data_IF_495519108336
#
_entry.id   IF_495519108336
#
_cell.length_a   1.000
_cell.length_b   1.000
_cell.length_c   1.000
_cell.angle_alpha   90.00
_cell.angle_beta   90.00
_cell.angle_gamma   90.00
#
_symmetry.space_group_name_H-M   'P 1'
#
loop_
_entity.id
_entity.type
_entity.pdbx_description
1 polymer ?
#
# COMPACT_ATOMS: atom_id res chain seq x y z
N UNK A 1 -17.49 22.34 45.65
CA UNK A 1 -16.61 21.19 45.34
C UNK A 1 -17.22 21.10 43.73
N UNK A 2 -16.64 22.31 43.11
CA UNK A 2 -17.25 22.32 41.45
C UNK A 2 -15.93 22.21 40.72
N UNK A 3 -14.77 22.98 40.85
CA UNK A 3 -13.33 23.27 40.41
C UNK A 3 -12.88 21.72 40.35
N UNK A 4 -12.96 20.92 41.35
CA UNK A 4 -12.37 19.24 41.08
C UNK A 4 -13.04 18.57 40.05
N UNK A 5 -14.34 18.98 39.33
CA UNK A 5 -14.54 17.94 38.28
C UNK A 5 -13.67 18.52 36.99
N UNK A 6 -13.60 19.68 37.48
CA UNK A 6 -13.22 20.63 35.67
C UNK A 6 -11.81 20.02 35.44
N UNK A 7 -10.68 20.15 36.14
CA UNK A 7 -9.11 19.89 36.60
C UNK A 7 -9.43 17.85 36.15
N UNK A 8 -10.23 16.78 36.64
CA UNK A 8 -10.59 15.57 35.97
C UNK A 8 -10.58 15.51 34.69
N UNK A 9 -11.37 16.21 34.27
CA UNK A 9 -12.06 16.42 32.62
C UNK A 9 -10.63 16.97 31.96
N UNK A 10 -9.95 17.94 32.18
CA UNK A 10 -8.71 18.79 31.44
C UNK A 10 -7.49 17.72 31.24
N UNK A 11 -7.53 16.52 32.40
CA UNK A 11 -6.28 15.52 32.93
C UNK A 11 -6.78 14.51 31.99
N UNK A 12 -7.99 13.95 31.97
CA UNK A 12 -8.30 12.84 30.44
C UNK A 12 -8.38 13.41 29.37
N UNK A 13 -8.33 14.68 28.81
CA UNK A 13 -8.29 14.82 27.87
C UNK A 13 -7.03 15.42 27.03
N UNK A 14 -6.48 15.59 27.97
CA UNK A 14 -4.66 16.34 27.73
C UNK A 14 -3.74 15.00 27.25
N UNK A 15 -4.42 14.19 28.76
CA UNK A 15 -3.74 12.38 28.16
C UNK A 15 -4.21 11.94 26.53
N UNK A 16 -4.54 12.33 26.56
CA UNK A 16 -5.09 11.95 25.37
C UNK A 16 -5.32 12.08 24.06
N UNK A 17 -4.43 13.35 23.77
CA UNK A 17 -3.74 14.19 23.48
C UNK A 17 -2.23 14.12 23.74
N UNK A 18 -1.54 13.62 24.60
CA UNK A 18 0.02 13.93 24.36
C UNK A 18 0.34 11.82 24.54
N UNK A 19 -0.82 11.08 24.33
CA UNK A 19 0.07 9.78 24.46
C UNK A 19 -0.27 9.05 22.76
N UNK A 20 -0.51 10.49 21.62
CA UNK A 20 -0.05 10.12 20.29
C UNK A 20 0.83 10.23 20.23
N UNK A 21 1.95 10.49 20.65
CA UNK A 21 3.24 10.30 20.10
C UNK A 21 4.17 8.55 20.07
N UNK A 22 3.05 7.66 19.80
CA UNK A 22 3.59 6.47 19.66
C UNK A 22 3.49 6.37 18.00
N UNK A 23 4.68 6.26 17.97
CA UNK A 23 5.62 5.59 16.41
C UNK A 23 5.43 4.60 16.63
N UNK A 24 3.91 4.09 16.55
CA UNK A 24 3.63 2.88 16.14
C UNK A 24 4.20 2.24 14.66
N UNK A 25 4.76 2.04 14.88
CA UNK A 25 5.66 0.79 13.79
C UNK A 25 4.72 0.89 12.67
N UNK A 26 4.81 1.34 11.27
CA UNK A 26 4.01 0.78 9.67
C UNK A 26 3.23 -0.21 10.22
N UNK A 27 2.47 -0.68 10.42
CA UNK A 27 1.90 -1.83 10.26
C UNK A 27 2.26 -2.63 9.47
N UNK A 28 2.88 -3.10 8.87
CA UNK A 28 3.45 -3.87 7.88
C UNK A 28 2.59 -4.79 7.53
N UNK A 29 1.66 -4.36 6.94
CA UNK A 29 0.65 -5.10 5.89
C UNK A 29 0.91 -6.70 5.82
N UNK A 30 0.48 -7.54 5.94
CA UNK A 30 1.04 -9.09 5.22
C UNK A 30 0.67 -9.29 3.47
N UNK A 31 1.07 -10.38 3.34
CA UNK A 31 0.48 -10.62 1.95
C UNK A 31 -0.33 -11.04 1.84
N UNK A 32 -0.99 -12.02 2.86
CA UNK A 32 -2.21 -12.18 3.00
C UNK A 32 -3.39 -11.31 3.47
N UNK A 33 -3.60 -9.81 4.16
CA UNK A 33 -4.05 -9.14 3.99
C UNK A 33 -4.42 -8.02 3.09
N UNK A 34 -3.27 -7.84 1.92
CA UNK A 34 -2.58 -7.15 1.18
C UNK A 34 -3.72 -7.82 0.13
N UNK A 35 -3.90 -9.23 -0.18
CA UNK A 35 -4.50 -10.45 -1.41
C UNK A 35 -6.39 -10.11 -0.87
N UNK A 36 -6.40 -10.02 -0.03
CA UNK A 36 -7.72 -9.89 0.78
C UNK A 36 -8.29 -8.55 -0.07
N UNK A 37 -7.79 -7.24 0.54
CA UNK A 37 -8.42 -5.74 -0.06
C UNK A 37 -7.85 -6.10 -1.34
N UNK A 38 -6.95 -6.37 -2.08
CA UNK A 38 -6.75 -6.42 -3.01
C UNK A 38 -8.25 -6.97 -4.26
N UNK A 39 -8.47 -8.46 -3.76
CA UNK A 39 -9.44 -8.93 -4.22
C UNK A 39 -10.87 -8.37 -3.99
N UNK A 40 -11.02 -8.24 -2.97
CA UNK A 40 -12.42 -7.09 -2.41
C UNK A 40 -12.79 -6.30 -3.81
N UNK A 41 -11.93 -5.13 -3.77
CA UNK A 41 -11.69 -4.05 -4.37
C UNK A 41 -11.76 -4.43 -5.81
N UNK A 42 -10.90 -5.73 -6.74
CA UNK A 42 -11.32 -6.15 -7.65
C UNK A 42 -12.86 -7.18 -7.90
N UNK A 43 -13.33 -7.02 -6.96
CA UNK A 43 -14.64 -7.29 -6.87
C UNK A 43 -14.62 -9.22 -7.22
N UNK A 44 -13.64 -9.73 -6.50
CA UNK A 44 -13.50 -10.82 -6.81
C UNK A 44 -14.70 -11.98 -5.52
N UNK A 45 -14.59 -11.29 -4.75
CA UNK A 45 -15.71 -11.54 -3.55
C UNK A 45 -15.46 -10.77 -1.69
N UNK A 46 -16.29 -11.09 -1.76
CA UNK A 46 -16.23 -10.14 0.20
C UNK A 46 -16.33 -10.83 1.13
N UNK A 47 -15.68 -10.05 2.20
CA UNK A 47 -15.34 -11.17 3.77
C UNK A 47 -14.54 -12.23 3.41
N UNK A 48 -13.56 -12.19 2.58
CA UNK A 48 -12.88 -13.28 2.57
C UNK A 48 -11.73 -13.66 3.41
N UNK A 49 -11.68 -14.68 3.73
CA UNK A 49 -10.68 -15.52 4.20
C UNK A 49 -8.94 -14.55 3.60
N UNK A 50 -7.90 -15.14 4.03
CA UNK A 50 -6.28 -15.11 3.18
C UNK A 50 -6.08 -16.13 2.02
N UNK A 51 -6.44 -16.53 2.55
CA UNK A 51 -6.74 -18.36 1.18
C UNK A 51 -7.42 -18.41 0.05
N UNK A 52 -8.90 -18.02 0.83
CA UNK A 52 -10.07 -17.82 -0.35
C UNK A 52 -9.61 -16.18 -1.57
N UNK A 53 -8.67 -15.05 -0.72
CA UNK A 53 -8.73 -14.29 -1.36
C UNK A 53 -7.58 -14.69 -2.18
N UNK A 54 -6.29 -14.99 -1.84
CA UNK A 54 -4.87 -15.61 -2.82
C UNK A 54 -5.77 -16.66 -3.77
N UNK A 55 -6.57 -18.29 -3.64
CA UNK A 55 -7.10 -18.53 -4.73
C UNK A 55 -7.89 -17.74 -5.68
N UNK A 56 -8.85 -16.73 -5.12
CA UNK A 56 -9.36 -15.82 -6.04
C UNK A 56 -8.10 -15.16 -6.97
N UNK A 57 -7.90 -14.74 -6.76
CA UNK A 57 -6.75 -13.58 -7.43
C UNK A 57 -5.71 -14.39 -8.03
N UNK A 58 -5.82 -15.86 -7.99
CA UNK A 58 -4.72 -16.99 -8.60
C UNK A 58 -5.74 -17.16 -9.52
N UNK A 59 -6.92 -17.64 -9.47
CA UNK A 59 -7.57 -18.02 -10.66
C UNK A 59 -8.05 -17.06 -12.03
N UNK A 60 -7.54 -15.67 -12.08
CA UNK A 60 -7.38 -14.82 -12.18
C UNK A 60 -6.27 -14.62 -12.67
N UNK A 61 -4.87 -15.48 -12.58
CA UNK A 61 -3.36 -15.01 -12.84
C UNK A 61 -2.86 -13.90 -12.01
N UNK A 62 -3.85 -13.57 -11.24
CA UNK A 62 -3.21 -12.28 -10.12
C UNK A 62 -2.17 -12.96 -9.51
N UNK A 63 -1.15 -13.27 -9.21
CA UNK A 63 0.20 -13.55 -8.52
C UNK A 63 1.86 -13.26 -8.60
N UNK A 64 2.55 -12.73 -7.55
CA UNK A 64 3.75 -12.47 -7.73
C UNK A 64 4.69 -13.78 -8.10
N UNK A 65 5.92 -13.20 -8.61
CA UNK A 65 6.54 -14.73 -9.56
C UNK A 65 6.63 -15.82 -8.24
N UNK A 66 6.83 -15.58 -7.23
CA UNK A 66 7.27 -16.76 -5.95
C UNK A 66 5.79 -17.22 -5.25
N UNK A 67 4.71 -16.72 -5.90
CA UNK A 67 3.61 -16.93 -5.07
C UNK A 67 3.71 -16.10 -4.24
N UNK A 68 2.28 -16.59 -2.95
CA UNK A 68 1.82 -15.41 -2.36
C UNK A 68 2.49 -16.58 -1.15
N UNK A 69 2.71 -15.33 0.04
CA UNK A 69 3.43 -15.94 1.39
C UNK A 69 2.34 -14.93 2.15
N UNK A 70 1.54 -15.67 2.84
CA UNK A 70 0.67 -14.91 3.51
C UNK A 70 0.77 -14.18 5.34
N UNK A 71 1.99 -14.72 5.19
CA UNK A 71 2.23 -14.26 6.72
C UNK A 71 3.45 -13.23 6.52
N UNK A 72 4.08 -13.21 5.27
CA UNK A 72 4.57 -12.44 4.76
C UNK A 72 4.22 -11.16 5.30
N UNK A 73 5.40 -10.09 5.57
CA UNK A 73 5.41 -8.61 4.96
C UNK A 73 5.13 -7.90 3.77
N UNK A 74 3.89 -7.48 3.22
CA UNK A 74 4.22 -6.71 1.81
C UNK A 74 4.92 -5.84 1.83
N UNK A 75 5.85 -6.08 0.53
CA UNK A 75 6.72 -4.56 0.19
C UNK A 75 6.66 -4.34 -1.28
N UNK A 76 7.15 -2.96 -1.54
CA UNK A 76 6.80 -2.56 -2.52
C UNK A 76 7.13 -3.13 -4.07
N UNK A 77 8.06 -3.99 -3.78
CA UNK A 77 8.77 -4.88 -4.77
C UNK A 77 7.74 -5.95 -5.11
N UNK A 78 6.86 -6.93 -4.17
CA UNK A 78 6.04 -7.73 -4.64
C UNK A 78 4.67 -6.65 -4.57
N UNK A 79 4.26 -5.64 -4.41
CA UNK A 79 2.93 -4.42 -5.19
C UNK A 79 3.34 -4.32 -6.31
N UNK A 80 4.66 -4.42 -6.44
CA UNK A 80 4.71 -4.11 -8.32
C UNK A 80 4.64 -5.27 -9.24
N UNK A 81 4.91 -6.56 -8.80
CA UNK A 81 5.09 -7.86 -9.23
C UNK A 81 3.34 -8.02 -9.30
N UNK A 82 2.89 -7.70 -8.34
CA UNK A 82 1.11 -7.89 -8.68
C UNK A 82 0.70 -6.77 -9.64
N UNK A 83 0.88 -5.54 -9.71
CA UNK A 83 0.45 -4.83 -10.25
C UNK A 83 0.88 -5.27 -11.78
N UNK A 84 1.66 -5.74 -12.32
CA UNK A 84 1.84 -6.37 -13.90
C UNK A 84 1.04 -7.34 -13.46
N UNK A 85 1.31 -8.23 -12.72
CA UNK A 85 -0.22 -9.65 -12.72
C UNK A 85 -1.14 -8.82 -13.35
N UNK A 86 -1.77 -8.19 -12.69
CA UNK A 86 -2.78 -7.54 -12.70
C UNK A 86 -3.41 -6.82 -14.12
N UNK A 87 -2.55 -6.59 -14.52
CA UNK A 87 -2.03 -5.59 -16.14
C UNK A 87 -2.05 -6.46 -17.16
N UNK A 88 -1.79 -7.79 -16.99
CA UNK A 88 -1.57 -8.89 -17.97
C UNK A 88 -2.75 -9.78 -17.77
N UNK A 89 -3.35 -9.94 -16.70
CA UNK A 89 -4.58 -10.80 -16.32
C UNK A 89 -5.84 -9.50 -17.18
N UNK A 90 -6.01 -8.41 -17.01
CA UNK A 90 -6.79 -7.53 -17.73
C UNK A 90 -6.22 -7.70 -19.10
N UNK A 91 -5.30 -7.60 -19.60
CA UNK A 91 -4.85 -7.78 -20.96
C UNK A 91 -5.54 -8.71 -21.64
N UNK A 92 -5.50 -10.00 -21.01
CA UNK A 92 -6.70 -11.35 -21.16
C UNK A 92 -8.42 -11.13 -21.08
N UNK A 93 -8.84 -10.06 -20.84
CA UNK A 93 -9.89 -10.21 -20.18
C UNK A 93 -10.64 -10.88 -19.02
N UNK A 94 -9.42 -11.26 -18.12
CA UNK A 94 -9.95 -12.14 -17.07
C UNK A 94 -10.32 -11.57 -15.56
N UNK A 95 -10.70 -10.09 -15.66
CA UNK A 95 -11.03 -8.97 -15.10
C UNK A 95 -12.48 -8.50 -15.15
N UNK A 96 -13.13 -9.06 -16.23
CA UNK A 96 -14.67 -8.50 -17.24
C UNK A 96 -15.43 -8.46 -15.65
N UNK A 97 -15.89 -7.57 -15.52
CA UNK A 97 -16.67 -6.23 -16.40
C UNK A 97 -15.37 -5.15 -16.02
N UNK A 98 -14.28 -4.99 -15.76
CA UNK A 98 -13.55 -3.74 -15.22
C UNK A 98 -12.49 -3.87 -16.44
N UNK A 99 -12.30 -2.43 -16.92
CA UNK A 99 -11.31 -2.00 -18.08
C UNK A 99 -10.36 -1.99 -17.89
N UNK A 100 -9.11 -2.17 -17.96
CA UNK A 100 -7.80 -2.42 -17.61
C UNK A 100 -7.42 -0.72 -16.88
N UNK A 101 -7.63 0.50 -17.70
CA UNK A 101 -7.61 1.11 -16.52
C UNK A 101 -8.38 1.54 -15.19
N UNK A 102 -9.26 0.85 -14.89
CA UNK A 102 -9.78 0.54 -13.74
C UNK A 102 -8.95 -0.12 -12.91
N UNK A 103 -8.71 -1.53 -13.48
CA UNK A 103 -7.40 -2.71 -12.93
C UNK A 103 -6.51 -1.63 -12.43
N UNK A 104 -5.93 -0.87 -13.09
CA UNK A 104 -5.01 -0.14 -12.95
C UNK A 104 -4.87 0.78 -11.16
N UNK A 105 -6.24 1.91 -11.94
CA UNK A 105 -6.32 2.76 -10.95
C UNK A 105 -6.56 2.06 -9.47
N UNK A 106 -7.18 0.81 -9.50
CA UNK A 106 -7.44 -0.17 -7.97
C UNK A 106 -6.22 -0.46 -7.59
N UNK A 107 -5.43 -0.46 -8.11
CA UNK A 107 -4.26 -1.48 -7.64
C UNK A 107 -3.16 0.13 -7.43
N UNK A 108 -3.31 1.09 -8.12
CA UNK A 108 -2.24 1.92 -7.80
C UNK A 108 -2.79 2.32 -6.78
N UNK A 109 -4.29 2.79 -6.43
CA UNK A 109 -4.98 3.54 -5.05
C UNK A 109 -4.53 2.18 -4.40
N UNK A 110 -4.48 1.06 -4.20
CA UNK A 110 -4.49 0.03 -2.66
C UNK A 110 -2.62 0.19 -2.68
N UNK A 111 -2.02 0.35 -3.48
CA UNK A 111 -0.33 0.72 -2.92
C UNK A 111 0.03 1.62 -2.60
N UNK A 112 -0.58 3.04 -3.13
CA UNK A 112 -0.27 4.07 -2.32
C UNK A 112 -1.29 4.26 -0.59
N UNK A 113 -2.72 3.65 -0.88
CA UNK A 113 -2.93 3.84 0.96
C UNK A 113 -2.56 2.49 1.61
N UNK A 114 -1.62 2.08 1.28
CA UNK A 114 -0.64 1.50 2.09
C UNK A 114 0.98 1.45 1.91
N UNK A 115 1.63 3.03 1.38
CA UNK A 115 2.63 3.25 1.15
C UNK A 115 3.85 1.85 0.56
N UNK A 116 3.10 1.47 0.13
CA UNK A 116 3.36 0.42 -1.28
C UNK A 116 4.50 0.83 -2.16
N UNK A 117 4.38 2.04 -2.56
CA UNK A 117 4.55 2.86 -3.65
C UNK A 117 6.61 2.58 -3.73
N UNK A 118 7.12 2.32 -5.33
CA UNK A 118 8.86 2.09 -4.84
C UNK A 118 9.18 3.53 -4.86
N UNK A 119 9.99 3.54 -3.75
CA UNK A 119 10.84 4.82 -3.34
C UNK A 119 11.48 5.50 -4.73
N UNK A 120 10.81 6.95 -4.85
CA UNK A 120 11.31 7.65 -6.23
C UNK A 120 12.58 7.25 -6.20
N UNK A 121 13.34 7.23 -7.66
CA UNK A 121 14.78 7.09 -7.55
C UNK A 121 15.74 8.10 -7.26
N UNK A 122 16.83 8.52 -6.85
CA UNK A 122 17.45 9.23 -6.64
C UNK A 122 17.64 10.09 -7.21
N UNK A 123 17.14 11.25 -6.64
CA UNK A 123 17.63 12.71 -7.76
C UNK A 123 18.98 12.56 -8.45
N UNK A 124 19.51 12.66 -9.33
CA UNK A 124 20.74 11.96 -10.08
C UNK A 124 21.34 13.50 -9.47
N UNK A 125 22.86 14.00 -9.24
CA UNK A 125 23.37 14.91 -8.40
C UNK A 125 23.63 16.24 -9.46
N UNK A 126 23.70 17.10 -8.84
CA UNK A 126 23.87 18.05 -10.02
C UNK A 126 24.80 17.98 -10.49
N UNK A 127 25.61 18.33 -12.11
CA UNK A 127 25.97 18.45 -12.77
C UNK A 127 27.70 18.74 -12.21
N UNK A 128 29.03 18.33 -12.08
CA UNK A 128 30.11 19.52 -11.84
C UNK A 128 30.00 21.08 -12.41
N UNK A 129 30.38 21.73 -11.73
CA UNK A 129 30.34 23.31 -11.52
C UNK A 129 31.59 23.26 -12.63
N UNK A 130 31.35 23.55 -13.62
CA UNK A 130 32.63 24.18 -14.66
C UNK A 130 33.25 25.12 -14.12
N UNK A 131 34.83 25.43 -13.99
CA UNK A 131 35.31 26.46 -13.52
C UNK A 131 34.75 27.77 -14.96
N UNK A 132 34.72 28.85 -14.31
CA UNK A 132 34.61 30.00 -14.46
C UNK A 132 35.81 30.23 -15.99
N UNK A 133 35.68 30.26 -17.17
CA UNK A 133 36.55 30.55 -17.92
C UNK A 133 37.33 32.29 -17.52
N UNK A 134 38.52 32.34 -17.65
CA UNK A 134 39.05 33.49 -17.09
C UNK A 134 38.99 34.10 -18.49
N UNK A 135 38.49 35.37 -18.18
CA UNK A 135 38.01 36.79 -18.79
C UNK A 135 39.18 37.29 -19.82
N UNK A 136 39.41 37.20 -20.96
CA UNK A 136 40.62 37.76 -22.15
C UNK A 136 40.24 39.15 -21.86
#
# INVERSE_FOLDING_TARGET
MKKILIALLVFTFGFFLLGGFQYASASSITQGEYAIKLAEKLGLGKNLSADAAIAALTKVEIMPANGFKPEDSMNPVIADEIAQAAGKACAKGLLAPLSCKEVDAIVSYLNEELELTPPSAPIPPPPPRHPASPAS
#
